data_IF_608279170368
#
_entry.id   IF_608279170368
#
_cell.length_a   1.000
_cell.length_b   1.000
_cell.length_c   1.000
_cell.angle_alpha   90.00
_cell.angle_beta   90.00
_cell.angle_gamma   90.00
#
_symmetry.space_group_name_H-M   'P 1'
#
loop_
_entity.id
_entity.type
_entity.pdbx_description
1 polymer ?
#
# COMPACT_ATOMS: atom_id res chain seq x y z
N UNK A 1 -42.05 7.51 22.95
CA UNK A 1 -41.68 7.19 21.60
C UNK A 1 -40.06 7.07 22.12
N UNK A 2 -39.63 5.54 22.44
CA UNK A 2 -37.90 5.37 22.88
C UNK A 2 -37.06 5.34 21.26
N UNK A 3 -36.59 7.00 21.30
CA UNK A 3 -35.51 6.85 19.90
C UNK A 3 -34.58 6.32 19.75
N UNK A 4 -33.71 5.47 21.22
CA UNK A 4 -32.58 4.96 21.32
C UNK A 4 -32.95 3.49 20.70
N UNK A 5 -33.98 2.94 20.43
CA UNK A 5 -34.39 1.45 20.19
C UNK A 5 -34.07 1.91 18.79
N UNK A 6 -33.94 0.31 18.10
CA UNK A 6 -34.00 0.39 16.85
C UNK A 6 -34.73 0.54 15.27
N UNK A 7 -35.17 1.32 14.86
CA UNK A 7 -36.15 2.03 14.19
C UNK A 7 -37.89 0.97 13.70
N UNK A 8 -37.25 -0.09 13.49
CA UNK A 8 -38.28 -1.00 12.83
C UNK A 8 -37.98 -2.48 14.06
N UNK A 9 -37.43 -2.57 15.09
CA UNK A 9 -37.35 -3.04 16.07
C UNK A 9 -36.47 -4.51 16.00
N UNK A 10 -35.88 -4.25 14.84
CA UNK A 10 -34.88 -5.87 14.11
C UNK A 10 -35.57 -5.93 12.89
N UNK A 11 -36.48 -5.94 13.02
CA UNK A 11 -37.60 -6.98 11.79
C UNK A 11 -37.20 -6.84 10.12
N UNK A 12 -36.98 -5.55 10.19
CA UNK A 12 -36.31 -5.44 8.40
C UNK A 12 -35.10 -4.71 8.76
N UNK A 13 -34.54 -4.76 7.86
CA UNK A 13 -33.01 -4.51 7.80
C UNK A 13 -32.86 -2.86 7.55
N UNK A 14 -32.25 -1.91 8.01
CA UNK A 14 -32.21 -0.61 7.81
C UNK A 14 -30.93 -0.20 6.95
N UNK A 15 -31.31 0.08 4.91
CA UNK A 15 -30.00 0.27 4.40
C UNK A 15 -29.47 2.23 4.74
N UNK A 16 -28.10 1.73 5.35
CA UNK A 16 -26.96 2.68 5.36
C UNK A 16 -26.14 2.77 3.85
N UNK A 17 -26.07 3.94 4.12
CA UNK A 17 -25.35 4.55 2.81
C UNK A 17 -24.37 5.74 3.74
N UNK A 18 -22.79 5.19 3.16
CA UNK A 18 -21.63 5.24 3.70
C UNK A 18 -20.87 5.72 2.60
N UNK A 19 -20.16 6.98 3.51
CA UNK A 19 -19.40 7.86 2.69
C UNK A 19 -17.99 8.41 3.57
N UNK A 20 -16.51 8.26 2.58
CA UNK A 20 -15.02 8.40 3.28
C UNK A 20 -14.98 9.01 2.50
N UNK A 21 -14.45 10.69 3.33
CA UNK A 21 -13.81 11.42 2.78
C UNK A 21 -11.99 11.99 3.16
N UNK A 22 -11.51 11.54 2.72
CA UNK A 22 -9.46 11.29 3.61
C UNK A 22 -9.62 12.92 3.35
N UNK A 23 -9.14 13.78 4.42
CA UNK A 23 -8.09 14.85 4.70
C UNK A 23 -6.86 14.78 4.85
N UNK A 24 -6.08 13.48 5.03
CA UNK A 24 -4.44 13.48 5.66
C UNK A 24 -4.39 12.33 5.14
N UNK A 25 -3.29 12.04 4.73
CA UNK A 25 -2.51 11.09 5.17
C UNK A 25 -1.02 11.28 6.02
N UNK A 26 -0.82 10.68 6.91
CA UNK A 26 0.19 10.94 7.70
C UNK A 26 1.80 10.14 7.47
N UNK A 27 1.50 8.30 7.09
CA UNK A 27 2.20 7.73 7.06
C UNK A 27 1.26 6.57 5.96
N UNK A 28 2.21 5.85 5.41
CA UNK A 28 2.22 4.52 4.83
C UNK A 28 3.27 3.69 5.38
N UNK A 29 3.48 2.89 6.11
CA UNK A 29 4.32 1.91 6.88
C UNK A 29 4.38 0.44 6.69
N UNK A 30 5.09 0.34 5.48
CA UNK A 30 4.92 -1.05 5.00
C UNK A 30 5.75 -2.24 5.79
N UNK A 31 6.49 -1.82 6.52
CA UNK A 31 7.03 -2.72 7.71
C UNK A 31 6.20 -2.90 8.96
N UNK A 32 5.07 -2.19 9.60
CA UNK A 32 4.10 -2.65 10.26
C UNK A 32 2.64 -2.71 9.67
N UNK A 33 2.75 -3.15 8.20
CA UNK A 33 2.00 -3.43 7.79
C UNK A 33 0.39 -2.61 7.78
N UNK A 34 0.63 -1.43 8.10
CA UNK A 34 -0.19 -0.31 8.60
C UNK A 34 -0.11 1.08 7.88
N UNK A 35 -1.13 1.88 7.85
CA UNK A 35 -0.95 3.50 7.24
C UNK A 35 -1.76 3.75 7.93
N UNK A 36 -1.70 5.24 8.52
CA UNK A 36 -1.89 6.64 8.98
C UNK A 36 -2.43 7.41 8.42
N UNK A 37 -4.09 7.80 8.70
CA UNK A 37 -4.82 8.44 7.96
C UNK A 37 -6.11 9.45 8.84
N UNK A 38 -6.42 10.60 8.93
CA UNK A 38 -7.46 11.41 9.15
C UNK A 38 -8.43 11.64 7.81
N UNK A 39 -9.77 11.64 8.56
CA UNK A 39 -10.87 11.87 7.56
C UNK A 39 -12.08 12.32 7.89
N UNK A 40 -13.27 12.09 7.46
CA UNK A 40 -14.45 12.15 7.56
C UNK A 40 -15.12 10.52 7.63
N UNK A 41 -16.32 10.06 8.20
CA UNK A 41 -17.21 9.03 8.00
C UNK A 41 -17.91 9.72 8.07
N UNK A 42 -18.80 9.00 6.97
CA UNK A 42 -20.72 9.63 6.78
C UNK A 42 -21.10 8.86 7.00
N UNK A 43 -22.37 8.42 7.49
CA UNK A 43 -23.20 7.46 7.18
C UNK A 43 -24.51 8.02 7.04
N UNK A 44 -25.76 7.41 5.92
CA UNK A 44 -26.87 8.23 6.17
C UNK A 44 -28.02 6.96 6.16
N UNK A 45 -28.97 7.13 6.86
CA UNK A 45 -29.87 6.51 6.88
C UNK A 45 -31.58 7.01 7.19
N UNK A 46 -32.76 6.08 6.65
CA UNK A 46 -34.16 6.54 6.83
C UNK A 46 -34.45 6.38 8.37
N UNK A 47 -35.05 7.26 9.19
CA UNK A 47 -35.44 6.46 10.72
C UNK A 47 -37.01 7.55 10.54
N UNK A 48 -38.24 6.37 10.47
CA UNK A 48 -39.30 6.74 9.62
C UNK A 48 -40.00 7.49 10.87
N UNK A 49 -39.30 7.61 12.16
CA UNK A 49 -40.01 8.36 13.81
C UNK A 49 -40.06 9.63 13.65
N UNK A 50 -39.24 9.95 12.81
CA UNK A 50 -38.36 11.24 12.53
C UNK A 50 -39.17 12.40 11.50
N UNK A 51 -39.69 11.53 10.86
CA UNK A 51 -40.08 12.55 9.67
C UNK A 51 -41.88 12.83 10.10
N UNK A 52 -41.40 14.34 9.56
CA UNK A 52 -42.41 15.55 10.16
C UNK A 52 -43.95 15.10 9.07
N UNK A 53 -45.09 15.01 9.48
CA UNK A 53 -46.17 14.62 8.53
C UNK A 53 -46.08 16.62 8.03
N UNK A 54 -46.86 16.19 6.64
CA UNK A 54 -47.13 17.40 5.79
C UNK A 54 -47.86 18.21 6.08
N UNK A 55 -49.22 17.68 6.79
CA UNK A 55 -49.86 18.80 7.58
C UNK A 55 -49.59 19.78 8.54
N UNK A 56 -48.50 19.17 8.77
CA UNK A 56 -47.37 20.29 10.46
C UNK A 56 -46.47 21.24 9.49
N UNK A 57 -46.63 21.10 8.48
CA UNK A 57 -45.37 21.53 7.79
C UNK A 57 -45.42 22.87 6.83
N UNK A 58 -47.13 23.67 6.97
CA UNK A 58 -47.98 24.34 6.22
C UNK A 58 -47.94 25.48 7.10
N UNK A 59 -47.35 25.58 8.16
CA UNK A 59 -47.84 26.86 9.28
C UNK A 59 -46.41 27.85 9.46
N UNK A 60 -45.08 27.45 8.88
CA UNK A 60 -44.23 28.71 8.73
C UNK A 60 -43.90 28.95 7.48
N UNK A 61 -44.16 30.08 6.93
CA UNK A 61 -43.53 30.52 5.53
C UNK A 61 -41.86 30.69 5.90
N UNK A 62 -41.18 29.57 6.12
CA UNK A 62 -39.59 29.65 6.14
C UNK A 62 -39.20 28.21 5.41
N UNK A 63 -38.53 28.29 4.17
CA UNK A 63 -38.04 27.50 3.33
C UNK A 63 -36.80 26.86 4.22
N UNK A 64 -36.84 27.24 5.45
CA UNK A 64 -35.70 26.93 6.44
C UNK A 64 -35.66 25.27 6.81
N UNK A 65 -34.90 24.42 6.00
CA UNK A 65 -34.67 23.00 6.36
C UNK A 65 -34.53 22.85 7.58
N UNK A 66 -35.34 21.81 8.34
CA UNK A 66 -35.57 22.20 9.94
C UNK A 66 -34.70 20.84 10.24
N UNK A 67 -33.61 21.20 10.27
CA UNK A 67 -32.52 19.99 10.60
C UNK A 67 -32.42 20.10 12.49
N UNK A 68 -32.50 18.81 12.90
CA UNK A 68 -32.89 19.08 14.30
C UNK A 68 -31.98 18.12 14.58
N UNK A 69 -30.87 18.57 15.45
CA UNK A 69 -29.49 18.03 16.10
C UNK A 69 -29.62 17.18 17.00
N UNK A 70 -28.79 15.50 17.07
CA UNK A 70 -29.31 14.84 18.53
C UNK A 70 -27.71 14.34 18.88
N UNK A 71 -27.81 14.09 20.50
CA UNK A 71 -26.89 13.09 20.78
C UNK A 71 -26.81 11.54 20.53
N UNK A 72 -25.82 11.05 20.55
CA UNK A 72 -25.56 9.98 20.67
C UNK A 72 -26.52 8.95 21.34
N UNK A 73 -26.48 9.43 22.26
CA UNK A 73 -27.42 8.96 23.36
C UNK A 73 -28.91 9.00 23.47
N UNK A 74 -29.18 10.07 22.50
CA UNK A 74 -30.79 10.58 22.47
C UNK A 74 -31.65 9.56 21.40
N UNK A 75 -30.61 8.74 20.01
CA UNK A 75 -31.01 8.55 18.96
C UNK A 75 -30.29 7.29 18.64
N UNK A 76 -31.33 6.45 18.06
CA UNK A 76 -30.52 5.29 17.84
C UNK A 76 -29.67 4.93 16.73
N UNK A 77 -28.12 5.42 16.56
CA UNK A 77 -27.27 5.20 15.24
C UNK A 77 -26.47 3.82 14.80
N UNK A 78 -26.42 3.46 13.88
CA UNK A 78 -25.26 2.47 13.81
C UNK A 78 -23.98 2.94 14.27
N UNK A 79 -24.04 1.73 15.07
CA UNK A 79 -22.30 1.25 15.96
C UNK A 79 -21.30 1.02 14.59
N UNK A 80 -20.89 1.98 14.07
CA UNK A 80 -20.16 1.47 12.69
C UNK A 80 -18.53 1.51 13.18
N UNK A 81 -17.78 0.67 12.83
CA UNK A 81 -16.04 0.48 13.23
C UNK A 81 -15.10 0.05 12.18
N UNK A 82 -13.94 1.15 12.34
CA UNK A 82 -13.14 0.01 11.14
C UNK A 82 -12.40 -1.36 11.48
N UNK A 83 -13.23 -2.40 10.66
CA UNK A 83 -12.91 -3.70 11.18
C UNK A 83 -11.46 -3.99 11.04
N UNK A 84 -10.61 -3.24 10.11
CA UNK A 84 -8.96 -3.20 10.15
C UNK A 84 -8.14 -2.42 11.05
N UNK A 85 -8.64 -1.38 11.99
CA UNK A 85 -8.05 -0.42 12.94
C UNK A 85 -7.34 -1.01 13.79
N UNK A 86 -6.07 -0.65 13.79
CA UNK A 86 -4.97 -0.63 15.07
C UNK A 86 -5.39 0.12 15.94
N UNK A 87 -5.86 1.43 15.88
CA UNK A 87 -6.45 2.37 16.49
C UNK A 87 -7.38 3.65 15.88
N UNK A 88 -8.30 3.89 16.62
CA UNK A 88 -9.26 4.95 15.92
C UNK A 88 -9.33 5.90 16.52
N UNK A 89 -9.36 7.03 16.62
CA UNK A 89 -9.65 8.62 17.44
C UNK A 89 -10.58 8.97 17.30
N UNK A 90 -12.01 9.52 17.26
CA UNK A 90 -12.84 10.59 17.10
C UNK A 90 -12.83 11.51 18.02
N UNK A 91 -12.99 12.49 16.81
CA UNK A 91 -12.44 13.62 17.33
C UNK A 91 -13.47 14.81 17.44
N UNK A 92 -14.88 14.60 16.08
CA UNK A 92 -15.77 15.32 16.73
C UNK A 92 -16.96 14.24 16.04
N UNK A 93 -18.01 14.82 16.19
CA UNK A 93 -19.33 13.68 15.44
C UNK A 93 -20.51 15.16 15.09
N UNK A 94 -21.48 15.00 14.54
CA UNK A 94 -22.45 15.59 14.29
C UNK A 94 -23.47 14.21 13.78
N UNK A 95 -24.63 14.20 14.51
CA UNK A 95 -25.39 13.83 14.33
C UNK A 95 -27.28 14.47 14.03
N UNK A 96 -27.56 14.96 12.70
CA UNK A 96 -28.84 15.62 12.74
C UNK A 96 -29.45 14.58 11.57
N UNK A 97 -31.02 15.22 11.89
CA UNK A 97 -32.16 14.28 10.64
C UNK A 97 -32.99 15.23 10.33
N UNK A 98 -32.97 15.63 9.11
CA UNK A 98 -33.97 16.17 8.02
C UNK A 98 -35.19 16.19 8.61
N UNK A 99 -36.03 16.75 7.67
CA UNK A 99 -37.72 17.14 7.74
C UNK A 99 -38.34 15.68 7.42
N UNK A 100 -37.49 15.05 6.53
CA UNK A 100 -38.17 13.70 5.74
C UNK A 100 -38.01 12.13 6.36
N UNK A 101 -37.41 12.28 7.80
CA UNK A 101 -36.43 11.85 8.62
C UNK A 101 -35.18 11.02 8.15
N UNK A 102 -34.44 11.50 7.63
CA UNK A 102 -32.73 11.03 7.07
C UNK A 102 -32.17 11.32 8.26
N UNK A 103 -31.64 10.85 8.89
CA UNK A 103 -30.53 10.82 9.36
C UNK A 103 -29.10 10.72 9.16
N UNK A 104 -28.30 11.96 9.05
CA UNK A 104 -26.61 11.63 8.79
C UNK A 104 -26.09 11.86 10.17
N UNK A 105 -24.94 10.91 9.95
CA UNK A 105 -24.21 11.05 10.80
C UNK A 105 -22.83 11.01 10.62
N UNK A 106 -22.74 11.92 10.83
CA UNK A 106 -20.39 12.88 10.12
C UNK A 106 -19.43 12.31 12.16
N UNK A 107 -18.42 11.99 11.19
CA UNK A 107 -17.61 11.41 12.55
C UNK A 107 -16.40 12.01 11.72
N UNK A 108 -15.47 13.18 12.52
CA UNK A 108 -14.50 13.24 12.15
C UNK A 108 -13.09 12.53 12.84
N UNK A 109 -12.59 11.51 12.11
CA UNK A 109 -11.47 10.68 12.74
C UNK A 109 -10.26 10.85 12.46
N UNK A 110 -9.19 10.16 13.53
CA UNK A 110 -7.61 10.01 12.65
C UNK A 110 -7.48 8.40 13.16
N UNK A 111 -6.87 7.74 12.13
CA UNK A 111 -6.99 6.42 12.67
C UNK A 111 -5.72 5.51 11.63
N UNK A 112 -5.03 4.75 12.63
CA UNK A 112 -3.64 3.92 12.06
C UNK A 112 -4.70 2.18 11.34
N UNK A 113 -4.80 2.30 10.41
CA UNK A 113 -5.41 0.92 9.76
C UNK A 113 -4.12 -0.45 9.72
N UNK A 114 -4.34 -1.34 9.76
CA UNK A 114 -3.66 -2.44 9.16
C UNK A 114 -3.58 -2.62 7.92
N UNK A 115 -3.13 -2.88 7.12
CA UNK A 115 -2.98 -3.43 5.75
C UNK A 115 -2.24 -4.15 5.24
N UNK A 116 -2.27 -4.62 4.45
CA UNK A 116 -1.34 -6.26 3.73
C UNK A 116 -1.21 -5.68 1.99
N UNK A 117 0.84 -5.59 2.24
CA UNK A 117 1.44 -5.09 1.24
C UNK A 117 1.68 -5.71 0.70
N UNK A 118 1.78 -5.98 -0.65
CA UNK A 118 2.74 -7.44 -1.57
C UNK A 118 4.09 -6.48 -2.52
N UNK A 119 5.10 -6.70 -1.91
CA UNK A 119 6.46 -5.96 -1.97
C UNK A 119 6.99 -6.82 -3.01
N UNK A 120 6.40 -7.92 -4.21
CA UNK A 120 7.39 -8.60 -4.57
C UNK A 120 7.84 -7.73 -6.07
N UNK A 121 7.30 -6.95 -6.35
CA UNK A 121 7.29 -5.90 -7.35
C UNK A 121 8.11 -4.17 -7.21
N UNK A 122 8.40 -4.22 -5.85
CA UNK A 122 9.15 -3.04 -4.95
C UNK A 122 10.13 -2.84 -6.17
N UNK A 123 10.65 -1.36 -5.97
CA UNK A 123 9.80 -0.66 -5.53
C UNK A 123 8.70 0.13 -7.00
N UNK A 124 8.59 -0.92 -7.91
CA UNK A 124 7.37 -0.62 -8.66
C UNK A 124 6.16 -1.14 -8.55
N UNK A 125 5.64 -1.11 -7.04
CA UNK A 125 4.55 -1.85 -7.10
C UNK A 125 3.33 -1.04 -6.32
N UNK A 126 2.18 -1.40 -6.99
CA UNK A 126 1.29 -0.62 -6.69
C UNK A 126 0.24 -1.42 -5.32
N UNK A 127 0.05 -0.49 -4.41
CA UNK A 127 -0.79 -1.12 -3.10
C UNK A 127 -1.98 -0.97 -3.25
N UNK A 128 -3.05 -1.04 -2.35
CA UNK A 128 -4.29 -1.30 -2.24
C UNK A 128 -4.40 -1.19 -0.84
N UNK A 129 -4.69 0.26 -0.49
CA UNK A 129 -5.04 0.59 1.12
C UNK A 129 -6.82 0.12 1.46
N UNK A 130 -7.22 -0.88 2.42
CA UNK A 130 -8.02 -0.93 2.37
C UNK A 130 -8.90 -0.16 3.48
N UNK A 131 -10.25 0.02 3.59
CA UNK A 131 -10.91 1.17 4.59
C UNK A 131 -12.18 0.22 4.82
N UNK A 132 -12.30 -0.51 5.88
CA UNK A 132 -13.28 -2.14 5.86
C UNK A 132 -14.37 -1.51 7.18
N UNK A 133 -15.59 -1.11 7.12
CA UNK A 133 -16.12 -0.74 8.10
C UNK A 133 -17.63 -1.69 8.31
N UNK A 134 -17.37 -2.09 9.46
CA UNK A 134 -18.67 -2.96 9.67
C UNK A 134 -19.25 -2.38 11.01
N UNK A 135 -20.47 -2.92 10.92
CA UNK A 135 -21.44 -2.82 12.67
C UNK A 135 -21.15 -3.58 13.54
N UNK A 136 -20.83 -2.81 14.39
CA UNK A 136 -20.23 -3.70 15.80
C UNK A 136 -20.46 -4.81 16.73
N UNK A 137 -22.24 -4.07 16.69
CA UNK A 137 -23.13 -5.63 17.15
C UNK A 137 -24.27 -5.72 16.22
N UNK A 138 -24.48 -5.26 14.79
CA UNK A 138 -25.57 -5.26 14.70
C UNK A 138 -25.28 -6.34 13.56
N UNK A 139 -26.68 -6.91 13.29
CA UNK A 139 -26.50 -8.40 12.04
C UNK A 139 -27.26 -7.83 11.06
N UNK A 140 -26.75 -8.64 9.57
CA UNK A 140 -26.94 -8.45 8.92
C UNK A 140 -28.31 -8.25 8.38
N UNK A 141 -29.14 -9.09 9.43
CA UNK A 141 -30.90 -8.75 9.29
C UNK A 141 -31.36 -7.68 10.11
N UNK A 142 -30.93 -6.97 10.39
CA UNK A 142 -30.60 -5.56 10.94
C UNK A 142 -30.42 -4.12 10.17
N UNK A 143 -29.32 -4.40 9.60
CA UNK A 143 -27.97 -3.20 8.83
C UNK A 143 -27.76 -3.75 7.52
N UNK A 144 -28.13 -3.10 6.59
CA UNK A 144 -27.62 -3.35 4.91
C UNK A 144 -26.56 -1.99 4.59
N UNK A 145 -25.58 -2.01 3.92
CA UNK A 145 -25.21 -1.02 3.37
C UNK A 145 -25.79 -1.15 2.32
N UNK A 146 -25.90 0.36 1.42
CA UNK A 146 -25.92 0.90 0.19
C UNK A 146 -25.17 0.55 -0.97
N UNK A 147 -25.62 -0.25 -1.71
CA UNK A 147 -24.76 -0.76 -3.50
C UNK A 147 -23.74 0.21 -3.42
N UNK A 148 -24.14 1.67 -3.24
CA UNK A 148 -23.40 2.85 -3.60
C UNK A 148 -22.60 3.94 -2.40
N UNK A 149 -21.80 4.45 -2.43
CA UNK A 149 -21.23 5.16 -1.02
C UNK A 149 -22.02 6.78 -1.66
N UNK A 150 -21.86 7.34 -0.60
CA UNK A 150 -22.52 8.80 -0.50
C UNK A 150 -21.97 9.78 -1.56
N UNK A 151 -22.34 10.34 -2.29
CA UNK A 151 -21.75 11.32 -3.09
C UNK A 151 -20.54 12.37 -2.45
N UNK A 152 -20.27 12.61 -0.77
CA UNK A 152 -19.48 12.92 0.10
C UNK A 152 -18.19 12.25 0.16
N UNK A 153 -17.77 10.84 -0.69
CA UNK A 153 -16.83 10.03 -0.96
C UNK A 153 -15.78 11.07 -1.55
N UNK A 154 -14.52 10.98 -1.19
CA UNK A 154 -13.74 11.02 -1.72
C UNK A 154 -12.31 11.59 -1.40
N UNK A 155 -10.85 12.25 -1.84
CA UNK A 155 -10.10 12.62 -1.28
C UNK A 155 -9.80 14.12 -1.82
N UNK A 156 -9.31 14.85 -0.36
CA UNK A 156 -8.78 16.31 -0.37
C UNK A 156 -7.82 16.30 -1.41
N UNK A 157 -8.26 17.71 -2.48
CA UNK A 157 -7.13 17.24 -3.53
C UNK A 157 -5.82 17.97 -3.04
N UNK A 158 -5.67 18.74 -2.09
CA UNK A 158 -4.31 18.97 -1.50
C UNK A 158 -3.24 17.35 -1.28
N UNK A 159 -3.83 16.14 -0.76
CA UNK A 159 -3.60 15.06 -0.36
C UNK A 159 -2.71 14.24 -1.59
N UNK A 160 -3.63 14.75 -3.24
CA UNK A 160 -2.22 14.19 -4.40
C UNK A 160 -0.90 14.21 -4.30
N UNK A 161 -1.05 15.76 -3.66
CA UNK A 161 0.35 16.43 -3.65
C UNK A 161 1.58 16.04 -2.28
N UNK A 162 0.62 15.69 -1.36
CA UNK A 162 0.76 16.13 -0.35
C UNK A 162 2.34 14.18 0.05
N UNK A 163 1.88 13.59 -0.59
CA UNK A 163 2.23 11.71 -0.42
C UNK A 163 3.54 12.27 -1.69
N UNK A 164 4.69 12.37 -0.95
CA UNK A 164 5.97 12.51 -1.55
C UNK A 164 6.72 11.06 -2.10
N UNK A 165 6.35 10.11 -1.76
CA UNK A 165 6.75 8.45 -1.73
C UNK A 165 5.45 7.89 -2.83
N UNK A 166 4.39 8.34 -2.44
CA UNK A 166 3.31 7.92 -3.16
C UNK A 166 2.58 8.35 -4.10
N UNK A 167 1.89 8.18 -5.75
CA UNK A 167 0.91 8.65 -6.28
C UNK A 167 -0.74 7.69 -5.78
N UNK A 168 -1.71 8.71 -5.52
CA UNK A 168 -3.09 8.38 -5.45
C UNK A 168 -3.70 8.47 -6.61
N UNK A 169 -4.11 6.90 -7.14
CA UNK A 169 -4.93 6.67 -8.56
C UNK A 169 -5.98 6.94 -8.20
N UNK A 170 -7.21 5.64 -7.45
CA UNK A 170 -8.34 5.67 -7.52
C UNK A 170 -9.00 5.13 -6.07
N UNK A 171 -9.79 5.72 -5.94
CA UNK A 171 -11.00 5.42 -4.52
C UNK A 171 -11.89 4.65 -5.48
N UNK A 172 -12.29 3.07 -4.68
CA UNK A 172 -13.67 2.60 -5.34
C UNK A 172 -14.13 2.45 -4.17
N UNK A 173 -15.17 1.63 -3.81
CA UNK A 173 -16.72 1.27 -2.79
C UNK A 173 -16.84 -0.21 -3.58
N UNK A 174 -17.32 -0.88 -2.56
CA UNK A 174 -17.85 -1.97 -2.26
C UNK A 174 -18.48 -2.03 -1.33
N UNK A 175 -19.90 -3.18 -1.22
CA UNK A 175 -20.21 -3.55 -0.18
C UNK A 175 -20.51 -4.95 -0.19
N UNK A 176 -20.19 -5.55 0.72
CA UNK A 176 -19.60 -6.82 0.56
C UNK A 176 -20.52 -8.20 1.79
N UNK A 177 -20.67 -9.03 1.93
CA UNK A 177 -20.74 -9.99 2.45
C UNK A 177 -19.82 -10.91 3.30
N UNK A 178 -19.56 -10.19 4.34
CA UNK A 178 -18.52 -11.21 5.03
C UNK A 178 -18.71 -12.03 5.77
N UNK A 179 -18.30 -13.26 6.29
CA UNK A 179 -18.41 -14.35 6.79
C UNK A 179 -17.08 -13.73 8.42
N UNK A 180 -17.96 -13.22 9.10
CA UNK A 180 -17.96 -12.92 10.41
C UNK A 180 -17.42 -13.93 11.20
N UNK A 181 -15.94 -13.31 12.06
CA UNK A 181 -15.76 -14.48 13.25
C UNK A 181 -16.58 -15.54 13.56
N UNK A 182 -16.35 -16.63 13.92
CA UNK A 182 -16.83 -17.80 14.76
C UNK A 182 -17.65 -17.32 15.86
N UNK A 183 -17.71 -16.50 15.97
CA UNK A 183 -18.80 -15.39 17.06
C UNK A 183 -20.30 -15.40 17.01
N UNK A 184 -19.82 -13.79 15.55
CA UNK A 184 -20.93 -12.94 15.10
C UNK A 184 -21.57 -13.46 14.42
N UNK A 185 -22.56 -13.67 13.83
CA UNK A 185 -23.60 -13.44 12.47
C UNK A 185 -23.02 -12.97 11.55
N UNK A 186 -23.07 -13.63 10.34
CA UNK A 186 -22.21 -12.66 9.11
C UNK A 186 -22.85 -11.06 9.19
N UNK A 187 -21.97 -10.50 8.98
CA UNK A 187 -22.41 -9.00 8.94
C UNK A 187 -22.26 -8.58 7.43
N UNK A 188 -22.06 -7.56 6.79
CA UNK A 188 -22.37 -6.76 5.70
C UNK A 188 -21.20 -5.64 5.69
N UNK A 189 -19.85 -5.96 4.63
CA UNK A 189 -18.93 -4.67 4.87
C UNK A 189 -19.21 -3.90 4.12
N UNK A 190 -18.58 -2.50 4.46
CA UNK A 190 -18.79 -1.44 3.66
C UNK A 190 -17.11 -1.43 3.35
N UNK A 191 -16.39 -1.32 2.38
CA UNK A 191 -14.99 -1.65 2.11
C UNK A 191 -14.86 -0.33 0.97
N UNK A 192 -13.78 0.65 1.27
CA UNK A 192 -13.11 1.50 0.41
C UNK A 192 -11.86 0.95 0.39
N UNK A 193 -11.44 0.82 -1.20
CA UNK A 193 -10.12 0.40 -1.43
C UNK A 193 -9.49 1.33 -2.93
N UNK A 194 -8.36 2.04 -1.72
CA UNK A 194 -7.52 3.18 -2.23
C UNK A 194 -6.55 3.04 -2.93
N UNK A 195 -6.39 2.97 -4.04
CA UNK A 195 -4.90 2.29 -4.83
C UNK A 195 -3.96 3.24 -5.34
N UNK A 196 -3.05 2.77 -4.48
CA UNK A 196 -1.52 4.33 -4.54
C UNK A 196 -0.72 3.47 -5.75
N UNK A 197 0.40 4.24 -6.35
CA UNK A 197 1.38 4.07 -6.65
C UNK A 197 2.54 4.75 -6.26
N UNK A 198 3.51 3.42 -6.22
CA UNK A 198 5.12 4.29 -5.27
C UNK A 198 5.56 5.17 -6.64
N UNK A 199 6.02 6.26 -6.30
CA UNK A 199 7.22 7.19 -7.24
C UNK A 199 8.31 6.42 -6.58
N UNK A 200 8.98 5.46 -7.56
CA UNK A 200 10.29 4.73 -7.54
C UNK A 200 11.64 5.33 -8.13
N UNK A 201 11.01 6.98 -8.18
CA UNK A 201 12.15 7.62 -8.75
C UNK A 201 13.72 7.70 -8.00
N UNK A 202 13.47 7.96 -6.44
CA UNK A 202 14.10 7.34 -5.11
C UNK A 202 14.78 6.46 -5.00
N UNK A 203 14.28 5.37 -5.58
CA UNK A 203 14.68 4.36 -5.54
C UNK A 203 15.83 3.98 -6.74
N UNK A 204 15.61 4.55 -8.01
CA UNK A 204 16.53 4.40 -9.48
C UNK A 204 17.45 5.40 -8.98
N UNK A 205 17.44 6.45 -8.51
CA UNK A 205 18.65 7.20 -8.20
C UNK A 205 19.70 6.93 -7.23
N UNK A 206 18.74 6.37 -6.27
CA UNK A 206 19.65 6.38 -4.76
C UNK A 206 20.46 4.80 -4.45
N UNK A 207 19.74 3.85 -5.08
CA UNK A 207 20.07 2.45 -5.10
C UNK A 207 20.46 1.70 -6.33
N UNK A 208 19.85 1.82 -7.47
CA UNK A 208 19.98 0.99 -8.52
C UNK A 208 21.12 1.79 -9.46
N UNK A 209 21.31 3.17 -9.37
CA UNK A 209 22.59 3.66 -10.24
C UNK A 209 23.49 3.52 -9.30
N UNK A 210 24.09 3.53 -8.09
CA UNK A 210 24.90 2.59 -7.29
C UNK A 210 25.15 1.25 -7.47
N UNK A 211 24.09 0.49 -7.55
CA UNK A 211 24.68 -1.16 -7.54
C UNK A 211 24.54 -1.61 -8.98
N UNK A 212 24.41 -0.60 -9.99
CA UNK A 212 24.62 -0.66 -11.32
C UNK A 212 26.39 -0.62 -12.00
N UNK A 213 26.49 0.89 -10.73
CA UNK A 213 28.10 0.92 -11.29
C UNK A 213 28.88 0.02 -10.31
N UNK A 214 29.00 -0.42 -8.97
CA UNK A 214 29.47 -1.52 -8.66
C UNK A 214 29.73 -2.39 -8.97
N UNK A 215 27.95 -2.77 -9.93
CA UNK A 215 28.20 -4.26 -10.58
C UNK A 215 29.44 -4.23 -12.01
N UNK A 216 28.84 -2.66 -12.84
CA UNK A 216 29.72 -2.79 -13.80
C UNK A 216 31.25 -2.09 -13.93
N UNK A 217 31.76 -1.87 -12.78
CA UNK A 217 33.55 -1.56 -12.25
C UNK A 217 34.06 -2.57 -12.24
N UNK A 218 33.98 -3.76 -11.97
CA UNK A 218 34.84 -5.50 -11.93
C UNK A 218 34.78 -5.25 -13.63
N UNK A 219 34.05 -4.74 -14.91
CA UNK A 219 34.28 -4.80 -16.40
C UNK A 219 35.54 -4.33 -16.41
N UNK A 220 36.19 -3.72 -16.14
CA UNK A 220 37.46 -2.76 -16.11
C UNK A 220 38.76 -3.73 -16.57
N UNK A 221 38.49 -4.83 -15.63
CA UNK A 221 39.92 -6.19 -15.21
C UNK A 221 40.05 -6.31 -16.83
N UNK A 222 38.91 -6.71 -17.01
CA UNK A 222 38.92 -7.27 -18.71
C UNK A 222 40.15 -6.34 -19.62
N UNK A 223 40.24 -5.26 -19.07
CA UNK A 223 41.26 -4.15 -20.20
C UNK A 223 42.62 -4.97 -19.11
N UNK A 224 42.78 -5.19 -18.15
CA UNK A 224 44.40 -4.96 -17.59
C UNK A 224 44.62 -6.22 -18.24
N UNK A 225 45.94 -6.91 -18.32
CA UNK A 225 46.91 -7.63 -18.79
C UNK A 225 47.22 -9.04 -17.56
N UNK A 226 46.35 -10.11 -18.32
CA UNK A 226 46.55 -10.99 -17.36
C UNK A 226 47.63 -11.57 -16.53
N UNK A 227 48.63 -10.97 -16.53
CA UNK A 227 50.09 -11.40 -15.61
C UNK A 227 49.71 -10.37 -14.70
N UNK A 228 48.88 -9.35 -14.67
CA UNK A 228 48.44 -8.66 -13.41
C UNK A 228 47.63 -9.22 -12.17
N UNK A 229 47.49 -10.48 -11.85
CA UNK A 229 47.07 -11.34 -11.03
C UNK A 229 46.03 -10.08 -9.81
N UNK A 230 47.03 -9.72 -9.11
CA UNK A 230 46.80 -8.90 -7.79
C UNK A 230 46.06 -7.81 -8.25
N UNK A 231 45.82 -6.91 -8.96
CA UNK A 231 45.02 -6.07 -9.68
C UNK A 231 43.96 -6.67 -9.99
N UNK A 232 43.67 -7.66 -10.79
CA UNK A 232 42.75 -8.70 -11.68
C UNK A 232 41.87 -8.86 -10.67
N UNK A 233 42.42 -9.32 -9.12
CA UNK A 233 41.78 -9.95 -8.26
C UNK A 233 41.09 -8.75 -7.19
N UNK A 234 42.15 -7.62 -7.02
CA UNK A 234 41.64 -6.79 -6.12
C UNK A 234 40.10 -5.92 -6.40
N UNK A 235 39.90 -5.76 -7.37
CA UNK A 235 39.01 -4.48 -7.68
C UNK A 235 37.43 -5.48 -7.85
N UNK A 236 37.34 -6.79 -8.42
CA UNK A 236 36.02 -7.43 -7.77
C UNK A 236 35.93 -7.78 -6.34
N UNK A 237 36.38 -8.37 -5.71
CA UNK A 237 37.03 -8.35 -4.27
C UNK A 237 36.52 -6.83 -3.79
N UNK A 238 36.85 -5.90 -4.20
CA UNK A 238 36.17 -4.62 -3.58
C UNK A 238 34.84 -4.27 -3.38
N UNK A 239 34.61 -4.02 -4.91
CA UNK A 239 33.15 -3.92 -4.96
C UNK A 239 32.05 -5.36 -4.27
N UNK A 240 32.64 -6.43 -4.49
CA UNK A 240 31.90 -7.44 -3.54
C UNK A 240 31.42 -7.18 -2.14
N UNK A 241 33.08 -6.57 -1.37
CA UNK A 241 32.60 -6.12 -0.03
C UNK A 241 31.74 -4.73 -0.13
N UNK A 242 31.61 -3.83 -1.35
CA UNK A 242 31.21 -2.24 -1.36
C UNK A 242 29.45 -2.93 -1.46
N UNK A 243 29.34 -3.93 -2.25
CA UNK A 243 27.59 -4.13 -2.34
C UNK A 243 27.23 -4.75 -0.99
N UNK A 244 28.07 -5.41 -0.55
CA UNK A 244 27.75 -5.71 0.99
C UNK A 244 27.35 -4.82 2.04
N UNK A 245 28.23 -3.75 2.05
CA UNK A 245 28.23 -2.95 3.50
C UNK A 245 26.93 -1.88 2.61
N UNK A 246 26.81 -1.86 0.82
CA UNK A 246 25.73 -0.98 0.87
C UNK A 246 24.17 -1.43 0.36
N UNK A 247 23.94 -3.27 1.04
CA UNK A 247 23.36 -4.01 0.92
C UNK A 247 22.88 -3.67 2.09
N UNK A 248 23.74 -4.24 3.23
CA UNK A 248 23.29 -3.65 4.61
C UNK A 248 22.63 -2.43 5.32
N UNK A 249 23.09 -1.41 4.43
CA UNK A 249 22.74 0.12 4.49
C UNK A 249 21.51 0.23 3.97
N UNK A 250 20.97 -0.27 3.01
CA UNK A 250 19.31 0.21 2.47
C UNK A 250 18.24 -0.99 2.88
N UNK A 251 18.78 -2.36 3.43
CA UNK A 251 18.21 -3.31 4.32
C UNK A 251 17.46 -2.82 5.62
N UNK A 252 18.05 -1.64 6.06
CA UNK A 252 17.59 -1.16 7.63
C UNK A 252 16.05 -0.41 7.29
N UNK A 253 16.17 0.18 6.18
CA UNK A 253 14.87 1.19 6.16
C UNK A 253 13.78 0.13 4.91
N UNK A 254 13.98 -1.55 4.60
CA UNK A 254 13.09 -2.06 4.06
C UNK A 254 12.20 -2.78 5.11
N UNK A 255 11.24 -3.11 4.66
CA UNK A 255 10.31 -4.02 5.36
C UNK A 255 11.05 -5.53 5.25
N UNK A 256 10.98 -6.58 5.86
CA UNK A 256 11.43 -7.74 6.25
C UNK A 256 10.09 -8.61 5.84
N UNK A 257 10.13 -9.10 4.61
CA UNK A 257 9.07 -9.66 3.70
C UNK A 257 10.09 -11.44 3.61
N UNK A 258 8.64 -12.49 3.27
CA UNK A 258 9.32 -13.98 3.26
C UNK A 258 9.59 -14.39 1.97
N UNK A 259 9.48 -13.47 1.09
CA UNK A 259 9.61 -13.64 -0.28
C UNK A 259 10.67 -12.84 -1.01
N UNK A 260 11.02 -12.75 -1.70
CA UNK A 260 11.99 -12.04 -2.69
C UNK A 260 11.92 -11.06 -3.63
N UNK A 261 11.84 -9.79 -3.30
CA UNK A 261 11.38 -8.89 -4.10
C UNK A 261 12.04 -8.68 -5.44
N UNK A 262 11.84 -8.06 -6.35
CA UNK A 262 12.43 -7.65 -7.20
C UNK A 262 14.10 -7.15 -6.75
N UNK A 263 14.20 -5.91 -6.07
CA UNK A 263 15.18 -5.47 -5.74
C UNK A 263 16.20 -6.46 -4.66
N UNK A 264 15.79 -7.76 -4.17
CA UNK A 264 16.56 -8.53 -4.31
C UNK A 264 17.08 -9.34 -4.90
N UNK A 265 16.44 -9.72 -5.74
CA UNK A 265 16.78 -10.11 -7.33
C UNK A 265 18.00 -9.20 -8.09
N UNK A 266 17.76 -8.12 -8.24
CA UNK A 266 19.01 -7.66 -8.88
C UNK A 266 19.90 -7.21 -8.03
N UNK A 267 19.80 -7.36 -6.55
CA UNK A 267 21.06 -7.76 -5.67
C UNK A 267 21.96 -8.94 -5.41
N UNK A 268 21.01 -10.28 -5.69
CA UNK A 268 21.80 -11.24 -6.37
C UNK A 268 22.23 -11.66 -7.39
N UNK A 269 21.64 -10.82 -8.30
CA UNK A 269 21.87 -11.10 -9.80
C UNK A 269 23.73 -10.11 -9.61
N UNK A 270 23.47 -9.07 -8.92
CA UNK A 270 24.63 -8.51 -8.78
C UNK A 270 25.68 -8.71 -8.29
N UNK A 271 25.38 -9.13 -7.04
CA UNK A 271 26.72 -10.51 -6.62
C UNK A 271 27.31 -11.50 -7.19
N UNK A 272 26.17 -12.78 -7.83
CA UNK A 272 26.18 -13.72 -8.60
C UNK A 272 27.67 -13.14 -9.77
N UNK A 273 26.97 -12.23 -10.96
CA UNK A 273 27.60 -11.10 -11.68
C UNK A 273 29.57 -10.80 -10.91
N UNK A 274 29.74 -10.17 -10.21
CA UNK A 274 31.17 -10.36 -9.49
C UNK A 274 31.73 -11.41 -9.19
N UNK A 275 31.04 -12.51 -8.69
CA UNK A 275 31.55 -13.45 -8.45
C UNK A 275 32.04 -14.14 -9.48
N UNK A 276 31.33 -14.21 -10.82
CA UNK A 276 31.59 -15.20 -11.92
C UNK A 276 32.98 -14.18 -12.63
N UNK A 277 33.08 -12.82 -12.39
CA UNK A 277 34.60 -12.05 -12.96
C UNK A 277 35.54 -13.00 -11.95
N UNK A 278 35.14 -13.14 -9.97
CA UNK A 278 36.36 -13.52 -9.61
C UNK A 278 36.53 -15.14 -9.98
N UNK A 279 35.74 -15.88 -10.56
CA UNK A 279 35.71 -17.57 -10.65
C UNK A 279 36.85 -16.84 -12.61
N UNK A 280 35.91 -16.19 -13.36
CA UNK A 280 36.96 -16.55 -14.72
C UNK A 280 38.69 -15.48 -14.35
N UNK A 281 38.94 -14.70 -13.50
CA UNK A 281 39.95 -14.37 -12.99
C UNK A 281 41.00 -15.60 -12.57
N UNK A 282 40.33 -16.14 -11.58
CA UNK A 282 40.99 -17.82 -10.86
C UNK A 282 41.07 -18.64 -12.13
N UNK A 283 40.00 -18.97 -13.00
CA UNK A 283 40.29 -19.78 -14.62
C UNK A 283 41.28 -19.40 -15.38
N UNK A 284 41.88 -17.86 -15.68
CA UNK A 284 42.50 -17.52 -16.44
C UNK A 284 43.94 -17.46 -15.60
N UNK A 285 43.99 -17.48 -14.54
CA UNK A 285 45.14 -17.93 -13.31
C UNK A 285 45.33 -19.44 -14.11
N UNK A 286 45.09 -20.13 -13.77
CA UNK A 286 45.06 -21.63 -13.41
C UNK A 286 45.34 -22.29 -15.16
N UNK A 287 44.85 -21.11 -15.95
CA UNK A 287 45.47 -21.74 -17.64
C UNK A 287 46.53 -21.19 -17.53
N UNK A 288 46.96 -19.88 -17.25
CA UNK A 288 48.50 -19.75 -17.19
C UNK A 288 49.40 -20.21 -16.76
N UNK A 289 49.38 -20.74 -15.55
CA UNK A 289 50.27 -21.74 -14.51
C UNK A 289 50.28 -23.31 -15.05
N UNK A 290 49.19 -23.26 -16.15
CA UNK A 290 49.51 -24.75 -17.08
C UNK A 290 50.14 -24.64 -18.72
N UNK A 291 50.91 -23.47 -18.30
CA UNK A 291 51.59 -23.18 -19.96
C UNK A 291 50.24 -22.95 -20.85
N UNK A 292 49.04 -22.76 -20.54
CA UNK A 292 48.03 -22.67 -21.69
C UNK A 292 47.63 -21.09 -21.87
N UNK A 293 48.67 -20.01 -22.32
CA UNK A 293 48.66 -18.41 -21.89
C UNK A 293 48.22 -17.86 -23.07
N UNK A 294 47.87 -18.85 -24.59
CA UNK A 294 46.78 -18.17 -25.53
C UNK A 294 45.44 -18.79 -25.24
N UNK A 295 44.70 -20.07 -24.69
CA UNK A 295 43.50 -19.84 -23.83
C UNK A 295 43.10 -18.69 -22.76
N UNK A 296 43.92 -18.22 -21.91
CA UNK A 296 43.90 -17.69 -20.94
C UNK A 296 43.70 -16.34 -21.42
N UNK A 297 44.29 -15.69 -22.39
CA UNK A 297 44.28 -14.63 -22.85
C UNK A 297 42.81 -14.84 -23.86
N UNK A 298 42.19 -15.55 -24.21
CA UNK A 298 41.02 -15.55 -25.09
C UNK A 298 40.16 -15.23 -24.29
N UNK A 299 39.86 -16.12 -23.25
CA UNK A 299 39.06 -16.52 -22.28
C UNK A 299 39.17 -14.83 -21.68
N UNK A 300 40.05 -14.38 -21.47
CA UNK A 300 39.88 -13.00 -20.44
C UNK A 300 39.84 -12.21 -21.69
N UNK A 301 39.38 -11.78 -23.00
CA UNK A 301 39.79 -11.29 -23.77
C UNK A 301 37.91 -11.27 -23.92
N UNK A 302 37.10 -12.47 -24.61
CA UNK A 302 35.73 -12.46 -24.30
C UNK A 302 35.21 -11.77 -23.42
N UNK A 303 35.10 -12.04 -22.33
CA UNK A 303 35.06 -11.29 -21.04
C UNK A 303 34.45 -9.67 -20.72
N UNK A 304 35.20 -9.40 -21.62
CA UNK A 304 35.05 -7.82 -22.25
C UNK A 304 33.88 -7.60 -22.87
N UNK A 305 33.04 -8.93 -23.82
CA UNK A 305 31.96 -8.70 -24.25
C UNK A 305 30.70 -9.31 -23.56
N UNK A 306 31.16 -10.67 -22.89
CA UNK A 306 30.48 -11.67 -22.12
C UNK A 306 29.81 -10.84 -21.20
N UNK A 307 30.35 -10.00 -20.18
CA UNK A 307 30.11 -9.57 -18.97
C UNK A 307 29.15 -8.51 -19.05
N UNK A 308 29.04 -7.42 -19.42
CA UNK A 308 28.27 -6.47 -19.93
C UNK A 308 26.75 -7.21 -20.60
N UNK A 309 26.43 -7.97 -21.40
CA UNK A 309 25.47 -8.64 -21.74
C UNK A 309 24.97 -9.39 -21.09
N UNK A 310 25.44 -10.33 -19.95
CA UNK A 310 25.36 -11.14 -19.34
C UNK A 310 24.82 -10.12 -18.44
N UNK A 311 24.87 -8.93 -17.53
CA UNK A 311 24.17 -7.96 -17.11
C UNK A 311 23.31 -7.41 -17.66
N UNK A 312 23.28 -7.17 -18.90
CA UNK A 312 21.80 -6.56 -19.81
C UNK A 312 20.67 -7.51 -19.50
N UNK A 313 21.36 -8.93 -19.65
CA UNK A 313 20.16 -10.04 -20.41
C UNK A 313 19.51 -9.87 -18.77
N UNK A 314 20.23 -10.48 -18.07
CA UNK A 314 20.11 -10.60 -16.40
C UNK A 314 18.93 -9.59 -16.20
N UNK A 315 19.15 -8.37 -16.38
CA UNK A 315 18.33 -6.89 -16.30
C UNK A 315 17.20 -7.40 -16.67
N UNK A 316 16.59 -7.30 -17.95
CA UNK A 316 16.04 -7.74 -19.10
C UNK A 316 15.00 -9.10 -18.54
N UNK A 317 15.74 -10.11 -18.17
CA UNK A 317 15.14 -11.08 -17.36
C UNK A 317 13.99 -10.75 -16.44
N UNK A 318 14.75 -10.06 -15.35
CA UNK A 318 14.39 -10.17 -14.33
C UNK A 318 13.13 -8.96 -14.02
N UNK A 319 13.24 -8.09 -15.17
CA UNK A 319 11.84 -6.89 -15.68
C UNK A 319 11.13 -7.44 -16.07
N UNK A 320 10.99 -9.01 -17.23
CA UNK A 320 9.95 -9.62 -17.66
C UNK A 320 9.00 -11.00 -16.54
N UNK A 321 10.75 -11.34 -15.64
CA UNK A 321 9.97 -12.39 -14.94
C UNK A 321 8.67 -11.22 -13.68
N UNK A 322 8.79 -10.21 -13.20
CA UNK A 322 8.80 -9.46 -11.99
C UNK A 322 7.21 -8.61 -12.67
N UNK A 323 7.53 -8.31 -13.90
CA UNK A 323 6.12 -7.62 -14.58
C UNK A 323 5.59 -8.63 -15.46
N UNK A 324 5.55 -9.90 -15.67
CA UNK A 324 4.46 -10.69 -16.18
C UNK A 324 3.63 -11.26 -15.01
#
# INVERSE_FOLDING_TARGET
>A
MDLNKHPTGGKTPIEISVGLYITNFVAIDESRESFEVGGYLTAKWQDPRLAVPADQAADKGTEQTLIRTFRLEDLWAPAIEAANSISHKMNQYSLVADRDGFVTYIERFDAVLSNDYDLRRFPFDKQVLQFEFQPFLSTASEIRFAPQPLPSTGISPEQHTQLAAWQINDLRYTAEKVATDRFLPPAQEAVFQLVVKRRAGFYLWKIFVPLAMMTLVPMVVFWIDVEQFDWLLKVPMTMLLSMVAFEFTITRDLPRVGYVTFLDAVFLASFALCFLCVFEILTVYLLQKRGRRSTAVMVHSAGRWIYPMAYLGVILLLIVTFHT
#
